data_IF_216289404562
#
_entry.id   IF_216289404562
#
_cell.length_a   1.000
_cell.length_b   1.000
_cell.length_c   1.000
_cell.angle_alpha   90.00
_cell.angle_beta   90.00
_cell.angle_gamma   90.00
#
_symmetry.space_group_name_H-M   'P 1'
#
loop_
_entity.id
_entity.type
_entity.pdbx_description
1 polymer ?
#
# COMPACT_ATOMS: atom_id res chain seq x y z
N UNK A 1 19.19 -20.76 20.49
CA UNK A 1 19.26 -20.41 18.97
C UNK A 1 18.12 -21.30 18.16
N UNK A 2 17.98 -22.24 18.46
CA UNK A 2 17.18 -23.20 17.53
C UNK A 2 15.65 -22.84 18.13
N UNK A 3 15.42 -22.15 18.68
CA UNK A 3 13.37 -21.41 19.19
C UNK A 3 13.66 -20.46 18.44
N UNK A 4 14.42 -19.40 18.47
CA UNK A 4 14.35 -18.61 17.42
C UNK A 4 14.11 -18.68 16.10
N UNK A 5 14.59 -19.57 15.35
CA UNK A 5 14.79 -20.24 13.55
C UNK A 5 13.26 -21.01 13.51
N UNK A 6 12.27 -21.83 14.61
CA UNK A 6 11.40 -22.71 14.41
C UNK A 6 10.36 -21.34 14.74
N UNK A 7 10.29 -20.30 15.65
CA UNK A 7 9.02 -19.55 16.09
C UNK A 7 9.11 -18.68 14.68
N UNK A 8 9.97 -18.08 13.96
CA UNK A 8 9.87 -17.72 12.22
C UNK A 8 9.39 -18.60 11.73
N UNK A 9 9.85 -19.80 11.59
CA UNK A 9 8.87 -20.98 10.58
C UNK A 9 7.34 -21.04 11.01
N UNK A 10 6.95 -20.74 12.35
CA UNK A 10 5.67 -21.25 12.80
C UNK A 10 5.00 -19.88 12.30
N UNK A 11 5.14 -18.64 12.36
CA UNK A 11 4.75 -17.34 12.27
C UNK A 11 4.08 -17.59 10.83
N UNK A 12 5.46 -17.57 10.31
CA UNK A 12 4.96 -17.61 8.51
C UNK A 12 4.28 -18.60 7.98
N UNK A 13 3.88 -20.30 8.77
CA UNK A 13 2.82 -20.82 8.53
C UNK A 13 1.97 -20.31 9.15
N UNK A 14 1.81 -19.77 10.21
CA UNK A 14 0.03 -19.25 10.73
C UNK A 14 0.02 -18.20 9.46
N UNK A 15 1.21 -17.37 9.30
CA UNK A 15 0.49 -16.33 8.58
C UNK A 15 -0.51 -16.61 7.11
N UNK A 16 0.39 -17.75 6.67
CA UNK A 16 -0.03 -18.13 5.66
C UNK A 16 -1.29 -19.11 5.77
N UNK A 17 -1.88 -19.80 7.01
CA UNK A 17 -3.28 -20.19 7.49
C UNK A 17 -4.23 -18.97 7.66
N UNK A 18 -3.57 -17.98 7.95
CA UNK A 18 -4.38 -17.32 7.90
C UNK A 18 -5.22 -16.42 6.69
N UNK A 19 -4.18 -15.83 5.55
CA UNK A 19 -4.29 -15.63 4.74
C UNK A 19 -5.60 -16.65 3.72
N UNK A 20 -5.23 -17.79 3.74
CA UNK A 20 -6.02 -18.88 3.58
C UNK A 20 -7.53 -19.00 4.34
N UNK A 21 -7.79 -18.42 5.20
CA UNK A 21 -8.96 -18.55 5.82
C UNK A 21 -9.31 -17.25 6.09
N UNK A 22 -9.16 -16.11 5.40
CA UNK A 22 -9.55 -15.10 4.73
C UNK A 22 -10.38 -14.76 3.64
N UNK A 23 -9.84 -15.83 2.70
CA UNK A 23 -10.17 -15.67 1.52
C UNK A 23 -11.36 -17.01 1.45
N UNK A 24 -11.44 -18.17 2.05
CA UNK A 24 -12.19 -19.34 2.20
C UNK A 24 -11.96 -19.67 3.63
N UNK A 25 -13.07 -19.35 4.59
CA UNK A 25 -13.02 -20.12 5.92
C UNK A 25 -13.28 -21.44 6.03
N UNK A 26 -12.28 -22.44 6.71
CA UNK A 26 -12.48 -23.68 6.59
C UNK A 26 -14.05 -23.83 7.99
N UNK A 27 -14.88 -24.81 7.76
CA UNK A 27 -15.85 -24.91 8.76
C UNK A 27 -15.28 -24.86 10.11
N UNK A 28 -14.19 -25.39 10.45
CA UNK A 28 -13.61 -25.39 11.65
C UNK A 28 -13.76 -24.26 12.11
N UNK A 29 -13.17 -23.00 11.47
CA UNK A 29 -12.79 -21.50 11.66
C UNK A 29 -14.24 -21.06 11.81
N UNK A 30 -15.01 -21.16 10.79
CA UNK A 30 -16.59 -20.50 11.01
C UNK A 30 -17.51 -21.00 11.97
N UNK A 31 -16.60 -22.24 12.84
CA UNK A 31 -17.73 -23.01 14.12
C UNK A 31 -17.34 -22.43 14.92
N UNK A 32 -15.65 -21.94 15.49
CA UNK A 32 -14.92 -21.01 16.49
C UNK A 32 -16.41 -19.77 16.27
N UNK A 33 -16.09 -18.73 15.37
CA UNK A 33 -16.68 -17.67 15.02
C UNK A 33 -18.44 -18.18 15.90
N UNK A 34 -19.42 -18.92 15.34
CA UNK A 34 -20.30 -19.15 15.39
C UNK A 34 -20.61 -19.38 16.64
N UNK A 35 -20.10 -20.38 17.69
CA UNK A 35 -19.68 -20.75 18.90
C UNK A 35 -19.97 -19.83 19.73
N UNK A 36 -19.61 -18.16 19.30
CA UNK A 36 -19.21 -17.26 20.37
C UNK A 36 -20.48 -16.13 20.26
N UNK A 37 -21.10 -16.84 19.17
CA UNK A 37 -22.63 -15.39 18.77
C UNK A 37 -23.68 -15.94 18.31
N UNK A 38 -23.22 -17.19 18.46
CA UNK A 38 -24.90 -18.12 17.96
C UNK A 38 -25.16 -19.22 19.65
N UNK A 39 -26.39 -18.87 20.27
CA UNK A 39 -26.34 -19.44 21.36
C UNK A 39 -27.06 -21.32 21.26
N UNK A 40 -27.30 -21.36 19.90
CA UNK A 40 -28.42 -22.51 19.27
C UNK A 40 -27.02 -23.70 19.24
N UNK A 41 -28.24 -25.03 18.47
CA UNK A 41 -27.35 -26.06 18.19
C UNK A 41 -26.63 -25.77 17.02
N UNK A 42 -24.94 -25.97 17.14
CA UNK A 42 -23.98 -26.27 15.77
C UNK A 42 -24.29 -27.12 14.59
N UNK A 43 -25.60 -27.35 13.85
CA UNK A 43 -26.59 -27.85 12.72
C UNK A 43 -25.38 -27.46 11.64
N UNK A 44 -25.10 -28.30 10.37
CA UNK A 44 -24.58 -28.59 9.30
C UNK A 44 -25.05 -27.32 8.67
N UNK A 45 -26.25 -26.80 8.44
CA UNK A 45 -27.26 -25.80 8.07
C UNK A 45 -27.19 -24.42 8.83
N UNK A 46 -26.96 -24.11 9.82
CA UNK A 46 -26.29 -23.11 10.56
C UNK A 46 -24.69 -22.98 10.15
N UNK A 47 -23.51 -23.88 10.29
CA UNK A 47 -22.69 -24.22 9.66
C UNK A 47 -22.79 -23.17 8.26
N UNK A 48 -23.24 -23.72 7.59
CA UNK A 48 -23.12 -23.40 6.13
C UNK A 48 -23.47 -21.60 6.05
N UNK A 49 -24.50 -21.29 6.53
CA UNK A 49 -25.20 -20.32 6.27
C UNK A 49 -23.90 -18.87 7.41
N UNK A 50 -23.37 -19.36 8.10
CA UNK A 50 -22.74 -18.39 9.06
C UNK A 50 -21.57 -18.48 7.78
N UNK A 51 -20.90 -19.36 6.84
CA UNK A 51 -19.50 -19.74 6.13
C UNK A 51 -19.85 -18.29 5.69
N UNK A 52 -20.91 -18.29 5.00
CA UNK A 52 -21.36 -16.83 3.63
C UNK A 52 -21.16 -15.13 4.54
N UNK A 53 -21.32 -15.59 6.41
CA UNK A 53 -21.49 -14.55 6.85
C UNK A 53 -20.10 -13.93 7.63
N UNK A 54 -19.45 -15.18 7.97
CA UNK A 54 -18.30 -15.14 8.40
C UNK A 54 -16.84 -14.36 6.95
N UNK A 55 -17.19 -14.87 5.60
CA UNK A 55 -16.21 -14.53 4.69
C UNK A 55 -16.97 -13.29 4.30
N UNK A 56 -18.08 -12.53 4.43
CA UNK A 56 -18.59 -11.61 4.26
C UNK A 56 -17.83 -10.32 5.22
N UNK A 57 -17.84 -10.87 6.45
CA UNK A 57 -17.61 -10.29 7.13
C UNK A 57 -15.96 -9.94 7.52
N UNK A 58 -15.00 -10.98 7.31
CA UNK A 58 -13.82 -10.89 7.02
C UNK A 58 -13.62 -9.95 6.16
N UNK A 59 -14.30 -9.69 4.74
CA UNK A 59 -13.92 -8.85 3.54
C UNK A 59 -14.16 -7.59 4.13
N UNK A 60 -15.48 -7.13 4.75
CA UNK A 60 -15.68 -5.89 5.58
C UNK A 60 -14.54 -5.18 6.24
N UNK A 61 -14.29 -6.39 7.37
CA UNK A 61 -13.19 -5.84 8.26
C UNK A 61 -12.46 -5.58 7.66
N UNK A 62 -11.58 -6.50 6.86
CA UNK A 62 -10.06 -5.94 6.40
C UNK A 62 -10.53 -4.25 5.28
N UNK A 63 -11.46 -4.14 4.73
CA UNK A 63 -11.88 -2.95 3.63
C UNK A 63 -11.87 -1.77 5.46
N UNK A 64 -12.78 -1.54 6.36
CA UNK A 64 -12.65 -1.27 7.42
C UNK A 64 -11.36 -0.76 8.02
N UNK A 65 -10.42 -1.78 8.28
CA UNK A 65 -8.95 -1.52 8.36
C UNK A 65 -8.19 -0.98 7.55
N UNK A 66 -8.29 -0.79 6.33
CA UNK A 66 -8.02 0.06 5.63
C UNK A 66 -8.39 1.20 5.50
N UNK A 67 -9.37 1.32 5.34
CA UNK A 67 -10.42 2.73 5.18
C UNK A 67 -9.74 3.74 6.46
N UNK A 68 -9.81 2.87 7.97
CA UNK A 68 -9.29 3.57 9.66
C UNK A 68 -8.02 3.85 9.08
N UNK A 69 -7.07 2.80 8.60
CA UNK A 69 -5.89 3.66 8.56
C UNK A 69 -5.96 4.45 7.45
N UNK A 70 -5.98 5.04 6.43
CA UNK A 70 -6.23 5.27 5.57
C UNK A 70 -6.92 6.66 5.98
N UNK A 71 -7.83 6.76 7.09
CA UNK A 71 -8.25 8.07 7.30
C UNK A 71 -7.49 8.57 8.92
N UNK A 72 -6.91 7.73 9.33
CA UNK A 72 -6.18 8.17 10.45
C UNK A 72 -4.70 8.99 9.62
N UNK A 73 -4.56 8.09 8.68
CA UNK A 73 -3.49 8.96 7.82
C UNK A 73 -3.78 10.39 7.58
N UNK A 74 -5.09 10.50 6.91
CA UNK A 74 -5.22 11.87 6.56
C UNK A 74 -5.84 12.92 7.34
N UNK A 75 -6.83 12.54 8.67
CA UNK A 75 -6.60 13.19 10.32
C UNK A 75 -5.59 13.69 10.80
N UNK A 76 -4.52 14.33 10.68
CA UNK A 76 -4.36 14.92 11.27
C UNK A 76 -4.55 16.24 11.90
N UNK A 77 -5.07 16.55 13.17
CA UNK A 77 -6.04 17.53 13.60
C UNK A 77 -5.66 18.81 13.48
N UNK A 78 -6.24 19.05 12.42
CA UNK A 78 -6.93 20.58 12.61
C UNK A 78 -7.89 20.76 13.03
N UNK A 79 -8.50 21.18 13.99
CA UNK A 79 -9.84 21.14 14.80
C UNK A 79 -11.64 21.00 14.61
N UNK A 80 -11.82 19.90 14.45
CA UNK A 80 -13.62 20.21 15.18
C UNK A 80 -14.69 20.67 13.93
N UNK A 81 -15.17 19.74 13.22
CA UNK A 81 -16.55 19.54 13.91
C UNK A 81 -17.29 18.97 12.58
N UNK A 82 -18.66 18.04 13.28
CA UNK A 82 -19.93 17.52 12.60
C UNK A 82 -20.14 16.39 10.97
N UNK A 83 -20.13 15.52 11.37
CA UNK A 83 -21.37 14.87 10.59
C UNK A 83 -22.62 15.92 10.42
N UNK A 84 -22.76 15.85 8.66
CA UNK A 84 -23.60 15.35 8.33
C UNK A 84 -23.72 16.13 6.54
N UNK A 85 -23.96 14.99 5.96
CA UNK A 85 -24.83 14.80 4.47
C UNK A 85 -24.03 15.10 2.76
N UNK A 86 -24.28 14.34 2.21
CA UNK A 86 -24.03 14.33 0.64
C UNK A 86 -24.70 15.96 -0.03
N UNK A 87 -24.06 16.35 -0.16
CA UNK A 87 -24.40 16.79 -2.11
C UNK A 87 -22.73 17.42 -2.86
N UNK A 88 -22.65 16.84 -4.19
CA UNK A 88 -22.00 17.43 -4.98
C UNK A 88 -22.00 18.82 -4.88
N UNK A 89 -20.51 18.91 -5.41
CA UNK A 89 -20.08 19.91 -6.06
C UNK A 89 -18.70 20.56 -6.34
N UNK A 90 -17.97 20.51 -7.62
CA UNK A 90 -16.71 20.81 -7.88
C UNK A 90 -16.42 22.26 -7.03
N UNK A 91 -14.78 22.54 -6.89
CA UNK A 91 -13.80 22.79 -7.72
C UNK A 91 -12.19 22.75 -7.23
N UNK A 92 -11.45 22.86 -8.56
CA UNK A 92 -9.83 22.57 -8.92
C UNK A 92 -9.25 22.89 -7.33
N UNK A 93 -8.32 22.56 -8.22
CA UNK A 93 -6.85 22.46 -7.93
C UNK A 93 -6.06 21.35 -7.98
N UNK A 94 -4.90 20.82 -8.75
CA UNK A 94 -3.69 21.31 -9.76
C UNK A 94 -3.59 20.20 -10.52
N UNK A 95 -3.38 20.35 -11.67
CA UNK A 95 -3.32 19.71 -12.88
C UNK A 95 -2.38 18.15 -12.40
N UNK A 96 -3.26 17.31 -12.58
CA UNK A 96 -2.68 16.10 -12.16
C UNK A 96 -2.05 15.80 -13.85
N UNK A 97 -0.59 15.02 -14.05
CA UNK A 97 -0.18 14.28 -15.42
C UNK A 97 -1.19 13.87 -16.06
N UNK A 98 -1.97 14.31 -17.00
CA UNK A 98 -2.93 13.07 -17.65
C UNK A 98 -2.25 11.70 -17.83
N UNK A 99 -2.75 10.71 -16.93
CA UNK A 99 -2.47 9.40 -17.07
C UNK A 99 -2.92 8.95 -18.50
N UNK A 100 -1.66 8.87 -19.84
CA UNK A 100 -2.28 8.22 -21.10
C UNK A 100 -2.98 7.05 -20.47
N UNK A 101 -2.51 6.24 -19.87
CA UNK A 101 -2.44 4.75 -19.52
C UNK A 101 -3.65 4.33 -18.05
N UNK A 102 -4.47 3.28 -18.13
CA UNK A 102 -5.05 2.81 -17.24
C UNK A 102 -4.62 2.62 -16.06
N UNK A 103 -4.95 3.32 -14.61
CA UNK A 103 -4.38 2.17 -13.77
C UNK A 103 -4.77 1.69 -13.32
N UNK A 104 -4.00 0.54 -12.41
CA UNK A 104 -5.15 -1.16 -11.59
C UNK A 104 -5.30 -0.55 -10.43
N UNK A 105 -5.98 -1.46 -9.41
CA UNK A 105 -6.44 -1.63 -8.22
C UNK A 105 -4.98 -1.85 -7.40
N UNK A 106 -4.08 -2.87 -8.12
CA UNK A 106 -2.97 -3.33 -7.27
C UNK A 106 -1.45 -2.38 -7.72
N UNK A 107 -1.58 -1.06 -8.76
CA UNK A 107 -0.57 -0.21 -9.06
C UNK A 107 -0.95 0.70 -7.59
N UNK A 108 -2.32 0.69 -7.70
CA UNK A 108 -2.95 2.07 -6.48
C UNK A 108 -2.30 1.64 -4.87
N UNK A 109 -2.45 0.19 -4.74
CA UNK A 109 -2.57 -0.41 -3.84
C UNK A 109 -0.54 -0.13 -3.36
N UNK A 110 0.00 -0.39 -4.46
CA UNK A 110 1.62 -0.96 -4.30
C UNK A 110 2.49 0.98 -3.68
N UNK A 111 1.30 1.84 -4.80
CA UNK A 111 1.68 3.21 -4.51
C UNK A 111 1.63 3.69 -3.00
N UNK A 112 0.65 3.33 -2.43
CA UNK A 112 -0.41 3.67 -0.72
C UNK A 112 1.36 2.46 -0.12
N UNK A 113 1.80 1.20 -0.53
CA UNK A 113 2.97 0.73 0.38
C UNK A 113 3.77 1.49 0.25
N UNK A 114 4.66 1.87 -0.77
CA UNK A 114 5.31 3.06 -0.94
C UNK A 114 5.57 4.01 -0.28
N UNK A 115 4.15 4.65 -0.40
CA UNK A 115 4.13 5.89 0.34
C UNK A 115 3.86 5.78 1.81
N UNK A 116 3.61 4.74 2.42
CA UNK A 116 3.33 4.25 3.60
C UNK A 116 4.96 4.30 4.12
N UNK A 117 5.93 3.28 3.64
CA UNK A 117 7.44 3.23 3.99
C UNK A 117 8.21 4.35 3.36
N UNK A 118 7.82 5.34 2.90
CA UNK A 118 8.23 6.66 2.53
C UNK A 118 8.18 7.75 3.65
N UNK A 119 7.17 7.36 4.55
CA UNK A 119 6.02 8.72 4.85
C UNK A 119 7.23 9.39 6.37
N UNK A 120 8.17 8.34 6.62
CA UNK A 120 9.51 8.84 7.57
C UNK A 120 10.24 9.29 6.75
N UNK A 121 10.61 9.62 5.69
CA UNK A 121 11.84 10.12 4.81
C UNK A 121 11.58 11.26 4.45
N UNK A 122 10.29 11.35 3.55
CA UNK A 122 9.91 12.44 2.57
C UNK A 122 8.44 13.15 2.79
N UNK A 123 8.35 13.95 2.11
CA UNK A 123 6.66 14.83 2.49
C UNK A 123 6.05 13.90 1.22
N UNK A 124 5.33 12.82 1.16
CA UNK A 124 4.61 12.36 0.85
C UNK A 124 3.17 13.24 -0.70
N UNK A 125 3.37 14.36 -0.34
CA UNK A 125 2.57 15.55 -1.14
C UNK A 125 3.38 15.54 -2.66
N UNK A 126 4.78 15.56 -2.39
CA UNK A 126 5.51 15.40 -3.48
C UNK A 126 5.59 14.03 -4.07
N UNK A 127 4.96 12.84 -3.80
CA UNK A 127 5.14 11.65 -4.39
C UNK A 127 4.17 11.44 -5.30
N UNK A 128 4.69 11.71 -6.70
CA UNK A 128 3.56 11.67 -7.30
C UNK A 128 3.58 10.02 -7.98
N UNK A 129 2.71 9.74 -9.16
CA UNK A 129 2.85 8.59 -9.96
C UNK A 129 2.22 8.82 -11.75
N UNK A 130 3.20 8.07 -12.78
CA UNK A 130 2.98 7.87 -13.72
C UNK A 130 2.60 6.62 -14.64
N UNK A 131 1.73 6.52 -15.12
CA UNK A 131 1.09 5.14 -15.29
C UNK A 131 1.87 5.35 -16.55
N UNK A 132 2.76 3.66 -17.25
CA UNK A 132 2.75 4.01 -19.23
C UNK A 132 2.56 2.58 -19.08
N UNK A 133 2.65 2.41 -20.75
CA UNK A 133 2.65 0.84 -21.24
C UNK A 133 2.93 -0.25 -20.34
N UNK A 134 4.30 -0.06 -19.69
CA UNK A 134 5.29 -1.62 -19.25
C UNK A 134 5.19 -1.08 -17.37
N UNK A 135 4.98 -0.14 -17.05
CA UNK A 135 5.08 -0.09 -15.54
C UNK A 135 4.47 1.03 -15.07
N UNK A 136 4.11 1.13 -13.85
CA UNK A 136 3.91 1.88 -13.02
C UNK A 136 4.54 2.97 -12.35
N UNK A 137 5.52 4.67 -12.73
CA UNK A 137 6.09 4.69 -12.05
C UNK A 137 5.84 5.52 -10.89
N UNK A 138 6.44 5.89 -10.28
CA UNK A 138 6.61 6.54 -8.75
C UNK A 138 7.91 7.91 -8.44
N UNK A 139 7.73 8.76 -8.85
CA UNK A 139 8.36 9.96 -8.80
C UNK A 139 7.91 10.99 -7.91
N UNK A 140 9.10 11.65 -7.51
CA UNK A 140 9.01 12.95 -6.50
C UNK A 140 8.46 14.51 -7.61
N UNK A 141 7.71 14.80 -7.40
CA UNK A 141 7.41 16.27 -8.18
C UNK A 141 7.13 15.93 -9.66
N UNK A 142 6.49 14.53 -9.45
CA UNK A 142 6.10 13.83 -11.11
C UNK A 142 7.79 13.79 -12.53
N UNK A 143 9.07 14.13 -11.72
CA UNK A 143 10.00 14.31 -12.55
C UNK A 143 10.47 13.00 -12.73
N UNK A 144 10.73 12.65 -13.97
CA UNK A 144 11.49 10.85 -14.19
C UNK A 144 12.93 10.82 -13.52
N UNK A 145 13.94 12.06 -13.58
CA UNK A 145 15.24 12.27 -12.63
C UNK A 145 14.88 12.12 -11.28
N UNK A 146 13.85 11.85 -10.60
CA UNK A 146 13.55 11.80 -9.70
C UNK A 146 12.70 10.51 -9.15
N UNK A 147 12.94 9.63 -10.37
CA UNK A 147 12.03 8.09 -9.38
C UNK A 147 12.80 7.40 -8.46
N UNK A 148 11.64 6.91 -7.71
CA UNK A 148 12.14 6.52 -6.63
C UNK A 148 11.89 4.93 -6.99
N UNK A 149 11.03 4.49 -7.68
CA UNK A 149 10.81 2.99 -7.99
C UNK A 149 9.65 3.04 -8.88
N UNK A 150 9.58 1.68 -10.15
CA UNK A 150 8.92 1.52 -11.01
C UNK A 150 8.19 0.54 -10.48
N UNK A 151 7.02 0.12 -10.87
CA UNK A 151 5.74 -0.63 -10.52
C UNK A 151 5.55 -1.73 -11.68
N UNK A 152 6.36 -3.24 -11.85
CA UNK A 152 5.79 -3.68 -12.97
C UNK A 152 5.18 -4.94 -13.04
N UNK A 153 3.55 -4.63 -12.67
CA UNK A 153 3.02 -5.21 -12.82
C UNK A 153 1.60 -5.72 -13.51
N UNK A 154 1.61 -5.24 -14.92
CA UNK A 154 1.09 -5.53 -16.26
C UNK A 154 1.19 -6.82 -16.96
N UNK A 155 2.22 -7.38 -16.00
CA UNK A 155 2.66 -8.69 -16.59
C UNK A 155 2.58 -9.96 -15.83
N UNK A 156 2.55 -11.09 -16.26
CA UNK A 156 2.16 -12.45 -14.84
C UNK A 156 2.64 -12.44 -13.81
N UNK A 157 4.49 -12.27 -14.36
CA UNK A 157 5.45 -11.92 -13.22
C UNK A 157 5.77 -10.54 -12.71
N UNK A 158 5.84 -10.12 -11.55
CA UNK A 158 5.67 -9.18 -11.20
C UNK A 158 6.87 -8.94 -10.53
N UNK A 159 7.44 -7.28 -10.64
CA UNK A 159 8.62 -7.27 -10.49
C UNK A 159 8.51 -5.19 -9.67
N UNK A 160 9.80 -5.62 -8.72
CA UNK A 160 9.66 -3.82 -8.11
C UNK A 160 11.17 -3.52 -8.92
N UNK A 161 10.96 -1.97 -9.71
CA UNK A 161 12.36 -1.55 -10.10
C UNK A 161 12.71 -0.53 -9.40
N UNK A 162 14.02 -0.65 -9.34
CA UNK A 162 15.07 0.35 -8.27
C UNK A 162 15.86 1.16 -9.21
N UNK A 163 16.18 2.65 -9.01
CA UNK A 163 17.29 3.31 -10.01
C UNK A 163 18.53 3.41 -9.35
N UNK A 164 19.57 3.11 -9.90
CA UNK A 164 20.65 3.87 -9.37
C UNK A 164 21.22 4.66 -9.38
N UNK A 165 22.18 4.94 -8.92
CA UNK A 165 23.07 6.44 -9.53
C UNK A 165 23.47 6.93 -10.67
N UNK A 166 23.76 5.89 -11.37
CA UNK A 166 24.25 5.76 -12.84
C UNK A 166 23.06 5.22 -13.67
N UNK A 167 22.05 5.61 -13.43
CA UNK A 167 20.73 5.38 -13.89
C UNK A 167 20.09 4.09 -14.52
N UNK A 168 21.06 2.81 -14.07
CA UNK A 168 20.62 1.02 -14.01
C UNK A 168 19.65 1.13 -13.03
N UNK A 169 18.55 -0.12 -14.03
CA UNK A 169 17.17 0.01 -13.31
C UNK A 169 17.64 -1.77 -12.81
N UNK A 170 17.98 -1.71 -11.28
CA UNK A 170 17.65 -3.00 -10.44
C UNK A 170 16.57 -3.52 -10.73
N UNK A 171 16.07 -4.76 -11.12
CA UNK A 171 14.28 -5.46 -10.84
C UNK A 171 14.58 -6.40 -9.75
N UNK A 172 13.57 -6.40 -9.06
CA UNK A 172 13.28 -7.44 -7.71
C UNK A 172 11.80 -8.48 -8.42
N UNK A 173 12.07 -9.44 -8.20
CA UNK A 173 10.60 -10.07 -8.44
C UNK A 173 10.06 -10.28 -6.93
N UNK A 174 8.65 -10.20 -6.99
CA UNK A 174 7.71 -10.32 -6.15
C UNK A 174 6.77 -10.91 -6.58
N UNK A 175 5.79 -12.05 -5.99
CA UNK A 175 4.76 -12.62 -6.01
C UNK A 175 3.50 -11.62 -5.19
N UNK A 176 3.87 -11.29 -4.07
CA UNK A 176 2.97 -10.43 -3.18
C UNK A 176 3.06 -9.22 -3.21
N UNK A 177 2.09 -7.97 -3.09
CA UNK A 177 2.65 -6.61 -3.10
C UNK A 177 3.19 -6.33 -1.64
N UNK A 178 3.00 -7.36 -0.89
CA UNK A 178 3.82 -7.56 1.00
C UNK A 178 5.31 -7.58 1.09
N UNK A 179 5.30 -8.14 -0.69
CA UNK A 179 7.11 -8.38 -0.47
C UNK A 179 7.52 -6.87 -0.83
N UNK A 180 6.80 -6.04 -0.81
CA UNK A 180 7.77 -4.36 -1.44
C UNK A 180 8.57 -3.89 0.14
N UNK A 181 7.28 -4.32 1.08
CA UNK A 181 8.45 -3.86 2.49
C UNK A 181 9.69 -5.17 2.69
N UNK A 182 10.13 -5.67 2.15
CA UNK A 182 11.20 -6.48 2.16
C UNK A 182 12.72 -5.63 1.11
N UNK A 183 12.08 -4.74 0.68
CA UNK A 183 13.15 -3.51 0.15
C UNK A 183 12.76 -1.98 0.48
N UNK A 184 12.36 -1.74 1.66
CA UNK A 184 11.97 -0.62 2.45
C UNK A 184 13.11 0.31 2.87
N UNK A 185 14.12 -0.46 3.05
CA UNK A 185 15.23 0.12 3.55
C UNK A 185 16.15 0.42 2.28
N UNK A 186 15.74 -0.11 1.46
CA UNK A 186 16.29 0.30 -0.05
C UNK A 186 15.64 2.13 -0.39
N UNK A 187 14.47 1.47 -0.98
CA UNK A 187 13.49 2.77 -0.97
C UNK A 187 13.65 4.12 -0.23
N UNK A 188 14.11 3.77 1.51
CA UNK A 188 14.09 4.65 2.25
C UNK A 188 15.61 5.44 1.24
N UNK A 189 16.60 4.52 1.53
CA UNK A 189 17.91 5.38 0.73
C UNK A 189 18.07 6.02 -0.57
N UNK A 190 16.98 5.33 -1.40
CA UNK A 190 17.13 6.09 -2.51
C UNK A 190 15.82 7.44 -2.19
N UNK A 191 15.10 7.18 -1.59
CA UNK A 191 14.16 8.66 -1.22
C UNK A 191 15.08 9.72 -0.62
N UNK A 192 16.20 9.11 0.51
CA UNK A 192 17.43 10.22 0.70
C UNK A 192 18.50 10.87 -0.50
N UNK A 193 18.56 9.88 -0.86
CA UNK A 193 19.45 10.23 -1.79
C UNK A 193 18.82 11.28 -3.16
N UNK A 194 17.50 11.00 -3.66
CA UNK A 194 16.72 12.48 -3.94
C UNK A 194 16.04 13.52 -3.72
N UNK A 195 16.14 12.98 -1.91
CA UNK A 195 15.78 14.56 -1.27
C UNK A 195 17.02 15.25 -0.80
N UNK A 196 18.51 14.47 -0.44
CA UNK A 196 19.50 15.20 -0.75
C UNK A 196 19.96 16.65 -1.77
N UNK A 197 19.71 15.69 -2.63
CA UNK A 197 19.86 16.77 -3.92
C UNK A 197 18.80 17.90 -4.04
N UNK A 198 18.00 17.77 -3.26
CA UNK A 198 17.48 18.89 -3.26
C UNK A 198 17.67 20.04 -2.94
N UNK A 199 17.94 19.83 -1.85
CA UNK A 199 19.02 21.22 -0.73
C UNK A 199 20.14 21.38 -1.56
N UNK A 200 20.52 20.82 -2.80
CA UNK A 200 21.84 22.16 -3.45
C UNK A 200 21.22 22.73 -4.51
N UNK A 201 19.96 22.45 -5.11
CA UNK A 201 19.67 22.98 -6.32
C UNK A 201 18.43 24.51 -6.45
N UNK A 202 18.51 24.59 -4.88
CA UNK A 202 17.75 25.94 -4.12
C UNK A 202 18.40 26.93 -3.65
N UNK A 203 19.59 27.01 -3.55
CA UNK A 203 20.83 27.53 -3.05
C UNK A 203 21.36 28.43 -4.23
N UNK A 204 21.17 28.48 -5.16
CA UNK A 204 22.19 28.90 -6.43
C UNK A 204 21.45 29.77 -7.41
N UNK A 205 19.91 30.29 -6.71
CA UNK A 205 18.94 31.34 -7.41
C UNK A 205 18.71 32.52 -6.81
N UNK A 206 19.54 33.20 -5.77
CA UNK A 206 19.74 34.04 -5.11
C UNK A 206 20.51 34.71 -4.73
N UNK A 207 21.51 35.91 -6.02
CA UNK A 207 22.67 36.41 -6.00
C UNK A 207 22.92 37.33 -7.08
N UNK A 208 21.99 37.53 -7.83
CA UNK A 208 22.54 38.45 -8.70
C UNK A 208 21.42 39.48 -9.64
N UNK A 209 21.40 40.61 -8.31
CA UNK A 209 20.33 41.83 -9.24
C UNK A 209 21.13 42.66 -8.23
N UNK A 210 22.63 43.75 -8.79
CA UNK A 210 23.17 44.35 -8.62
C UNK A 210 22.36 45.89 -9.58
#
# INVERSE_FOLDING_TARGET
MADFAKNLLYTREIKRLMAKQLISPSPEFVKFFTSQVYTGRLTESVVSKFTEITQRSLKEFINDRITDRLKSAIDLPDNTTTVSQFTEEQNETEAEPENEFVVTDQEMEGLYIVKAILREIADISHLKFKATKNYFGINFDGKVSKTVCRLWFKSSRKFIGIIDADGKEAKKAISQLDEIYGIAEILKDRAKYLTQNISKQSKTVELSES
#
